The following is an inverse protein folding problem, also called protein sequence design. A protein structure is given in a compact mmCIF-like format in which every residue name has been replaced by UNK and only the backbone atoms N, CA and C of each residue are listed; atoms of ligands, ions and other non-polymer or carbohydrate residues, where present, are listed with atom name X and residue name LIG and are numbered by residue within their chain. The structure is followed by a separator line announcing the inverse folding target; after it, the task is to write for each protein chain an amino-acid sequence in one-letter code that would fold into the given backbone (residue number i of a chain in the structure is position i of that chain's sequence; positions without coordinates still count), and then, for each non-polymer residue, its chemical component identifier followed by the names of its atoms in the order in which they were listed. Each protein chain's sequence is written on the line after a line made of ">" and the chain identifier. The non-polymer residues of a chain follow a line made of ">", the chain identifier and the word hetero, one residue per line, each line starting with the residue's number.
data_IF_661360187249
#
_entry.id   IF_661360187249
#
_cell.length_a   1.000
_cell.length_b   1.000
_cell.length_c   1.000
_cell.angle_alpha   90.00
_cell.angle_beta   90.00
_cell.angle_gamma   90.00
#
_symmetry.space_group_name_H-M   'P 1'
#
loop_
_entity.id
_entity.type
_entity.pdbx_description
1 polymer ?
#
# COMPACT_ATOMS: atom_id res chain seq x y z
N UNK A 1 12.30 17.90 -1.93
CA UNK A 1 12.97 18.61 -2.93
C UNK A 1 12.91 18.03 -4.45
N UNK A 2 13.59 16.73 -3.66
CA UNK A 2 13.64 15.54 -5.75
C UNK A 2 12.56 14.98 -5.91
N UNK A 3 11.57 14.85 -4.77
CA UNK A 3 10.25 13.99 -5.51
C UNK A 3 9.78 14.72 -6.30
N UNK A 4 9.25 16.17 -6.05
CA UNK A 4 8.49 16.97 -6.69
C UNK A 4 8.65 17.01 -7.93
N UNK A 5 10.24 17.11 -8.41
CA UNK A 5 10.30 16.75 -9.99
C UNK A 5 10.34 16.01 -10.72
N UNK A 6 10.15 14.68 -9.64
CA UNK A 6 9.87 13.49 -10.56
C UNK A 6 8.55 13.03 -10.70
N UNK A 7 7.34 13.47 -9.84
CA UNK A 7 6.28 13.74 -10.55
C UNK A 7 5.59 14.05 -11.58
N UNK A 8 6.64 15.76 -11.25
CA UNK A 8 5.80 16.20 -12.44
C UNK A 8 6.21 15.57 -13.79
N UNK A 9 7.54 15.09 -13.74
CA UNK A 9 8.23 14.44 -14.95
C UNK A 9 7.29 12.80 -15.59
N UNK A 10 6.91 12.28 -14.33
CA UNK A 10 5.70 11.16 -14.56
C UNK A 10 4.32 11.44 -15.49
N UNK A 11 3.93 12.90 -15.37
CA UNK A 11 3.36 13.14 -15.47
C UNK A 11 3.22 13.66 -17.11
N UNK A 12 4.60 14.43 -17.35
CA UNK A 12 4.94 15.11 -18.62
C UNK A 12 5.30 13.87 -19.66
N UNK A 13 5.89 12.84 -19.02
CA UNK A 13 6.40 11.37 -19.79
C UNK A 13 5.33 10.81 -20.67
N UNK A 14 3.83 10.56 -19.42
CA UNK A 14 2.64 9.79 -19.89
C UNK A 14 1.96 11.19 -20.87
N UNK A 15 2.06 12.13 -20.66
CA UNK A 15 1.42 12.97 -22.07
C UNK A 15 2.17 12.83 -23.53
N UNK A 16 3.21 12.82 -23.24
CA UNK A 16 4.33 12.75 -24.11
C UNK A 16 4.45 11.33 -25.32
N UNK A 17 4.10 10.57 -23.82
CA UNK A 17 3.99 8.81 -24.81
C UNK A 17 2.91 9.00 -26.42
N UNK A 18 2.12 9.50 -25.55
CA UNK A 18 0.41 9.63 -26.24
C UNK A 18 0.79 10.57 -27.73
N UNK A 19 1.58 11.59 -28.06
CA UNK A 19 1.58 12.23 -29.25
C UNK A 19 2.55 11.57 -30.17
N UNK A 20 3.51 10.57 -30.31
CA UNK A 20 4.79 10.41 -31.17
C UNK A 20 4.50 9.23 -31.30
N UNK A 21 3.89 9.11 -33.49
CA UNK A 21 3.85 7.86 -34.30
C UNK A 21 5.29 7.18 -34.11
N UNK A 22 5.00 6.10 -33.33
CA UNK A 22 6.63 5.31 -33.52
C UNK A 22 6.52 4.14 -34.73
N UNK A 23 7.45 3.94 -35.56
CA UNK A 23 7.44 2.99 -35.91
C UNK A 23 6.97 1.56 -35.43
N UNK A 24 6.77 0.89 -35.55
CA UNK A 24 6.02 -0.59 -34.90
C UNK A 24 7.43 -1.72 -35.08
N UNK A 25 7.59 -1.96 -34.09
CA UNK A 25 9.00 -2.62 -33.64
C UNK A 25 8.15 -4.20 -34.43
N UNK A 26 8.13 -5.35 -35.40
CA UNK A 26 7.50 -6.22 -36.07
C UNK A 26 7.23 -7.21 -34.24
N UNK A 27 6.28 -7.57 -34.46
CA UNK A 27 5.83 -8.73 -33.69
C UNK A 27 6.30 -9.85 -33.59
N UNK A 28 7.98 -10.57 -33.32
CA UNK A 28 8.61 -11.07 -32.67
C UNK A 28 8.14 -11.68 -31.31
N UNK A 29 7.44 -12.67 -30.92
CA UNK A 29 7.49 -13.08 -29.21
C UNK A 29 7.93 -12.36 -28.34
N UNK A 30 6.50 -11.48 -27.90
CA UNK A 30 6.86 -11.09 -26.68
C UNK A 30 6.65 -11.56 -25.83
N UNK A 31 7.37 -11.59 -24.44
CA UNK A 31 7.56 -12.80 -23.62
C UNK A 31 6.51 -12.52 -22.78
N UNK A 32 5.60 -13.33 -22.22
CA UNK A 32 4.72 -14.57 -21.93
C UNK A 32 3.99 -13.85 -20.56
N UNK A 33 5.30 -12.88 -20.02
CA UNK A 33 5.08 -12.02 -18.69
C UNK A 33 4.08 -10.56 -18.97
N UNK A 34 3.13 -10.86 -18.26
CA UNK A 34 2.05 -9.61 -17.74
C UNK A 34 2.66 -8.93 -17.00
N UNK A 35 2.99 -7.39 -17.39
CA UNK A 35 3.15 -6.21 -16.20
C UNK A 35 1.88 -5.72 -15.69
N UNK A 36 1.64 -5.14 -14.27
CA UNK A 36 0.76 -4.42 -13.97
C UNK A 36 1.50 -2.98 -14.00
N UNK A 37 0.70 -1.90 -13.95
CA UNK A 37 1.22 -0.94 -14.10
C UNK A 37 1.79 -0.08 -12.95
N UNK A 38 1.70 -1.13 -11.74
CA UNK A 38 2.67 -0.83 -10.24
C UNK A 38 4.19 -1.71 -10.69
N UNK A 39 4.21 -2.23 -11.33
CA UNK A 39 5.16 -3.04 -11.51
C UNK A 39 6.55 -2.15 -12.70
N UNK A 40 5.88 -1.03 -13.44
CA UNK A 40 6.17 0.06 -14.02
C UNK A 40 7.06 0.77 -13.21
N UNK A 41 5.22 0.91 -12.73
CA UNK A 41 6.11 2.00 -11.10
C UNK A 41 7.40 1.93 -10.06
N UNK A 42 7.33 0.75 -9.73
CA UNK A 42 8.47 -0.18 -9.24
C UNK A 42 9.60 -0.28 -9.77
N UNK A 43 9.72 -0.53 -11.13
CA UNK A 43 10.88 -0.19 -12.15
C UNK A 43 11.28 1.24 -11.96
N UNK A 44 10.39 1.94 -12.66
CA UNK A 44 11.19 3.39 -12.40
C UNK A 44 11.32 4.20 -11.22
N UNK A 45 10.58 4.11 -9.81
CA UNK A 45 11.67 3.87 -8.61
C UNK A 45 13.03 3.16 -8.03
N UNK A 46 13.19 1.95 -9.01
CA UNK A 46 14.59 1.13 -8.58
C UNK A 46 15.67 2.15 -9.71
N UNK A 47 15.41 2.18 -10.98
CA UNK A 47 16.29 3.13 -11.69
C UNK A 47 16.50 5.04 -11.08
N UNK A 48 15.33 5.19 -10.23
CA UNK A 48 16.04 6.47 -9.64
C UNK A 48 16.40 6.39 -8.51
N UNK A 49 16.47 5.23 -8.04
CA UNK A 49 17.53 5.22 -6.10
C UNK A 49 18.54 4.23 -6.64
N UNK A 50 18.67 3.32 -7.38
CA UNK A 50 19.72 2.43 -7.73
C UNK A 50 20.55 2.70 -8.90
N UNK A 51 20.71 3.28 -9.49
CA UNK A 51 21.90 3.66 -10.92
C UNK A 51 22.52 2.48 -11.03
N UNK A 52 23.25 2.04 -10.57
CA UNK A 52 24.55 0.95 -10.09
C UNK A 52 23.70 -0.78 -9.98
N UNK A 53 23.03 -0.58 -9.76
CA UNK A 53 22.35 -1.97 -9.03
C UNK A 53 22.46 -3.37 -10.08
N UNK A 54 22.71 -4.27 -9.39
CA UNK A 54 23.06 -6.00 -10.44
C UNK A 54 21.78 -6.04 -10.78
N UNK A 55 21.65 -6.80 -11.46
CA UNK A 55 20.42 -7.29 -12.67
C UNK A 55 19.61 -7.48 -11.82
N UNK A 56 18.13 -6.85 -12.09
CA UNK A 56 17.10 -7.51 -11.96
C UNK A 56 16.27 -7.88 -13.02
N UNK A 57 15.91 -8.95 -13.12
CA UNK A 57 14.79 -9.64 -13.99
C UNK A 57 13.66 -8.83 -15.05
N UNK A 58 14.35 -7.26 -15.38
CA UNK A 58 13.47 -6.53 -15.85
C UNK A 58 14.09 -5.78 -16.53
N UNK A 59 15.04 -6.16 -17.32
CA UNK A 59 15.92 -6.15 -18.50
C UNK A 59 15.08 -6.90 -19.54
N UNK A 60 14.18 -5.98 -20.35
CA UNK A 60 13.11 -6.67 -21.47
C UNK A 60 13.81 -6.31 -22.43
N UNK A 61 15.01 -5.63 -22.91
CA UNK A 61 15.37 -5.72 -23.97
C UNK A 61 16.68 -6.64 -24.56
N UNK A 62 17.24 -7.11 -23.46
CA UNK A 62 18.27 -8.11 -23.00
C UNK A 62 19.56 -7.29 -23.62
N UNK A 63 19.75 -6.00 -22.98
CA UNK A 63 21.05 -5.67 -23.53
C UNK A 63 22.02 -5.81 -22.55
N UNK A 64 21.60 -5.82 -20.98
CA UNK A 64 22.54 -6.30 -19.96
C UNK A 64 22.08 -5.26 -18.84
N UNK A 65 21.19 -3.94 -19.29
CA UNK A 65 21.42 -2.87 -18.03
C UNK A 65 19.62 -2.38 -18.44
N UNK A 66 19.42 -1.96 -17.13
CA UNK A 66 17.81 -2.02 -17.27
C UNK A 66 18.26 -0.13 -17.04
N UNK A 67 17.21 0.28 -18.37
CA UNK A 67 17.10 1.77 -18.41
C UNK A 67 15.39 2.02 -18.59
N UNK A 68 15.44 3.44 -19.46
CA UNK A 68 13.96 3.76 -19.10
C UNK A 68 14.00 3.21 -20.91
N UNK A 69 14.88 2.35 -21.56
CA UNK A 69 13.54 1.15 -23.11
C UNK A 69 13.00 0.30 -22.16
N UNK A 70 13.78 -0.45 -20.84
CA UNK A 70 12.92 -1.04 -20.72
C UNK A 70 12.16 -1.05 -19.80
N UNK A 71 11.86 -0.26 -18.74
CA UNK A 71 10.78 0.48 -18.69
C UNK A 71 9.25 0.93 -19.52
N UNK A 72 9.89 1.37 -20.70
CA UNK A 72 8.90 2.06 -22.15
C UNK A 72 8.35 0.62 -22.36
N UNK A 73 9.20 -0.38 -22.67
CA UNK A 73 8.40 -1.98 -23.09
C UNK A 73 7.59 -2.86 -21.88
N UNK A 74 8.08 -2.13 -20.75
CA UNK A 74 6.90 -2.37 -19.28
C UNK A 74 5.42 -1.60 -19.79
N UNK A 75 5.56 -0.76 -19.66
CA UNK A 75 4.52 0.42 -20.11
C UNK A 75 3.79 -0.08 -21.33
N UNK A 76 4.61 -0.60 -22.63
CA UNK A 76 3.83 -0.89 -23.51
C UNK A 76 3.18 -2.26 -24.13
N UNK A 77 3.87 -3.19 -23.08
CA UNK A 77 3.14 -4.49 -22.81
C UNK A 77 1.85 -4.27 -21.52
N UNK A 78 1.83 -3.59 -21.15
CA UNK A 78 0.18 -3.19 -20.07
C UNK A 78 -0.55 -3.59 -20.99
N UNK A 79 -1.31 -4.85 -20.64
CA UNK A 79 -2.76 -4.62 -21.67
C UNK A 79 -3.74 -3.64 -20.98
N UNK A 80 -4.37 -2.99 -21.63
CA UNK A 80 -5.11 -1.73 -21.79
C UNK A 80 -6.62 -2.28 -21.77
N UNK A 81 -6.77 -3.74 -22.08
CA UNK A 81 -8.22 -4.35 -22.15
C UNK A 81 -9.31 -4.44 -21.52
N UNK A 82 -8.82 -4.84 -20.00
CA UNK A 82 -9.47 -5.13 -19.32
C UNK A 82 -9.31 -4.67 -17.71
N UNK A 83 -10.32 -4.27 -16.94
CA UNK A 83 -10.43 -3.74 -15.75
C UNK A 83 -10.06 -4.71 -14.92
N UNK A 84 -8.40 -5.44 -15.15
CA UNK A 84 -8.39 -6.52 -14.30
C UNK A 84 -8.15 -5.73 -12.47
N UNK A 85 -8.94 -6.27 -12.01
CA UNK A 85 -9.07 -6.23 -10.08
C UNK A 85 -7.52 -6.72 -9.62
N UNK A 86 -6.80 -5.59 -9.16
CA UNK A 86 -5.36 -5.27 -8.98
C UNK A 86 -5.24 -6.46 -7.77
N UNK A 87 -4.32 -7.77 -7.56
CA UNK A 87 -4.99 -8.19 -6.62
C UNK A 87 -2.59 -8.01 -6.24
N UNK A 88 -2.60 -7.84 -4.81
CA UNK A 88 -1.18 -7.77 -4.93
C UNK A 88 -0.78 -8.82 -4.42
N UNK A 89 -1.53 -9.93 -4.21
CA UNK A 89 -1.18 -11.35 -3.93
C UNK A 89 -2.68 -11.99 -3.18
N UNK A 90 -2.65 -13.23 -3.75
CA UNK A 90 -3.35 -14.13 -2.99
C UNK A 90 -3.74 -14.24 -1.47
N UNK A 91 -4.79 -14.79 -1.62
CA UNK A 91 -5.31 -14.76 0.07
C UNK A 91 -4.36 -15.84 0.72
N UNK A 92 -3.96 -15.36 1.82
CA UNK A 92 -3.04 -16.54 2.43
C UNK A 92 -1.52 -17.03 1.91
N UNK A 93 -1.03 -15.79 1.38
CA UNK A 93 0.51 -16.15 1.08
C UNK A 93 1.02 -15.77 2.25
N UNK A 94 2.50 -17.23 2.09
CA UNK A 94 2.94 -16.77 3.36
C UNK A 94 4.33 -16.47 2.88
N UNK A 95 5.02 -15.35 3.79
CA UNK A 95 6.12 -14.42 4.28
C UNK A 95 7.05 -14.78 4.85
N UNK A 96 7.74 -14.87 4.23
CA UNK A 96 9.16 -15.63 5.82
C UNK A 96 10.07 -14.28 5.66
N UNK A 97 10.86 -14.19 6.67
CA UNK A 97 11.86 -13.38 7.38
C UNK A 97 12.14 -13.28 8.55
N UNK A 98 13.25 -12.49 9.17
CA UNK A 98 13.34 -12.14 10.42
C UNK A 98 12.86 -11.40 11.62
N UNK A 99 12.23 -11.72 12.64
CA UNK A 99 11.58 -10.68 13.51
C UNK A 99 12.69 -10.37 14.52
N UNK A 100 12.71 -9.22 14.83
CA UNK A 100 13.51 -8.42 16.32
C UNK A 100 12.32 -7.88 17.04
N UNK A 101 12.57 -7.08 17.97
CA UNK A 101 11.93 -6.32 18.90
C UNK A 101 11.94 -5.08 19.13
N UNK A 102 10.94 -3.84 19.12
CA UNK A 102 11.28 -2.61 19.91
C UNK A 102 10.43 -2.36 21.15
N UNK A 103 11.17 -1.92 22.00
CA UNK A 103 10.27 -0.83 23.50
C UNK A 103 9.62 0.21 22.49
N UNK A 104 8.65 0.93 23.42
CA UNK A 104 7.86 1.53 22.96
C UNK A 104 5.96 1.90 23.86
N UNK A 105 5.36 2.92 23.45
CA UNK A 105 3.98 2.93 23.70
C UNK A 105 3.50 2.06 22.35
N UNK A 106 2.32 2.20 22.45
CA UNK A 106 0.74 1.84 21.60
C UNK A 106 0.42 2.72 20.64
N UNK A 107 1.93 3.96 20.50
CA UNK A 107 1.28 4.83 18.78
C UNK A 107 1.52 4.63 17.73
N UNK A 108 0.72 5.11 17.25
CA UNK A 108 0.25 4.48 15.46
C UNK A 108 1.70 4.95 14.36
N UNK A 109 2.54 5.25 14.87
CA UNK A 109 4.14 5.26 14.09
C UNK A 109 3.58 5.99 12.68
N UNK A 110 4.30 5.48 12.10
CA UNK A 110 4.27 5.92 10.64
C UNK A 110 3.14 5.58 10.02
N UNK A 111 2.34 4.81 9.86
CA UNK A 111 0.72 4.39 9.88
C UNK A 111 -0.12 5.34 10.49
N UNK A 112 -0.06 6.62 11.11
CA UNK A 112 -0.64 7.54 12.31
C UNK A 112 -1.97 7.13 12.40
N UNK A 113 -1.99 5.55 13.42
CA UNK A 113 -2.86 4.75 13.56
C UNK A 113 -3.57 5.23 15.07
N UNK A 114 -2.87 6.30 15.52
CA UNK A 114 -3.37 6.95 16.88
C UNK A 114 -4.87 6.68 16.94
N UNK A 115 -5.47 6.48 17.97
CA UNK A 115 -5.24 5.72 19.45
C UNK A 115 -5.32 4.90 18.64
N UNK A 116 -4.25 3.84 18.95
CA UNK A 116 -3.66 2.26 18.77
C UNK A 116 -4.68 1.52 19.94
N UNK A 117 -5.59 0.52 19.64
CA UNK A 117 -6.19 -0.51 20.96
C UNK A 117 -4.52 -1.29 21.31
N UNK A 118 -4.86 -1.59 22.98
CA UNK A 118 -4.31 -2.15 23.61
C UNK A 118 -4.35 -3.60 23.35
N UNK A 119 -5.39 -3.98 22.57
CA UNK A 119 -6.27 -5.38 22.94
C UNK A 119 -5.69 -5.82 21.66
N UNK A 120 -4.62 -5.36 20.36
CA UNK A 120 -3.70 -6.06 19.48
C UNK A 120 -2.43 -5.80 20.20
N UNK A 121 -1.19 -7.15 19.68
CA UNK A 121 0.02 -6.63 19.56
C UNK A 121 0.09 -5.86 18.19
N UNK A 122 1.49 -5.19 18.25
CA UNK A 122 1.94 -3.87 17.02
C UNK A 122 3.34 -4.55 16.37
N UNK A 123 3.15 -4.19 15.16
CA UNK A 123 4.71 -4.20 14.48
C UNK A 123 4.91 -3.31 13.67
N UNK A 124 6.23 -3.08 13.60
CA UNK A 124 6.56 -2.26 12.15
C UNK A 124 6.79 -3.17 11.16
N UNK A 125 6.97 -2.83 10.30
CA UNK A 125 7.20 -3.39 8.93
C UNK A 125 8.49 -3.06 7.89
N UNK A 126 9.05 -4.53 7.48
CA UNK A 126 10.45 -3.67 6.63
C UNK A 126 9.39 -2.64 5.39
N UNK A 127 10.44 -2.04 4.85
CA UNK A 127 9.93 -0.79 4.02
C UNK A 127 9.75 -1.45 2.25
N UNK A 128 9.75 -2.63 2.11
CA UNK A 128 9.44 -3.60 1.21
C UNK A 128 7.67 -3.26 1.12
N UNK A 129 8.15 -4.19 1.86
CA UNK A 129 6.45 -4.95 2.30
C UNK A 129 5.40 -3.57 2.69
N UNK A 130 5.87 -2.65 3.53
CA UNK A 130 5.28 -1.19 4.08
C UNK A 130 4.30 -0.76 3.03
N UNK A 131 5.59 -0.64 1.70
CA UNK A 131 5.61 0.05 0.03
C UNK A 131 4.62 1.28 0.18
N UNK A 132 5.14 2.34 1.17
CA UNK A 132 4.16 3.78 0.68
C UNK A 132 2.62 3.59 1.20
N UNK A 133 3.08 2.72 2.42
CA UNK A 133 1.67 2.44 3.42
C UNK A 133 0.87 1.73 2.99
N UNK A 134 1.10 1.11 1.77
CA UNK A 134 0.22 -0.08 1.24
C UNK A 134 -0.58 -1.55 2.17
N UNK A 135 0.72 -1.69 3.49
CA UNK A 135 0.27 -2.51 4.37
C UNK A 135 -0.17 -1.78 5.90
N UNK A 136 0.38 -0.75 5.77
CA UNK A 136 -0.29 0.04 7.07
C UNK A 136 -2.20 -0.46 7.61
N UNK A 137 -2.04 -0.84 8.80
CA UNK A 137 -3.08 -1.14 9.43
C UNK A 137 -3.29 -2.63 9.21
N UNK A 138 -2.32 -3.58 8.35
CA UNK A 138 -2.46 -5.05 8.06
C UNK A 138 -2.36 -5.89 9.36
N UNK A 139 -3.73 -6.98 9.15
CA UNK A 139 -3.30 -7.76 10.40
C UNK A 139 -2.29 -8.94 10.57
N UNK A 140 -1.73 -9.53 10.88
CA UNK A 140 -0.78 -10.30 10.60
C UNK A 140 -0.75 -11.48 11.52
N UNK A 141 -0.83 -12.67 11.43
CA UNK A 141 -0.64 -14.02 11.82
C UNK A 141 0.75 -14.57 11.63
N UNK A 142 1.84 -14.11 12.74
CA UNK A 142 2.99 -14.37 12.79
C UNK A 142 3.53 -15.53 13.84
N UNK A 143 3.99 -16.75 12.90
CA UNK A 143 4.85 -17.60 13.37
C UNK A 143 6.70 -17.63 13.78
N UNK A 144 6.45 -17.80 15.10
CA UNK A 144 8.01 -18.70 14.97
C UNK A 144 8.27 -19.56 16.10
N UNK A 145 9.26 -19.78 16.60
CA UNK A 145 9.32 -21.22 17.35
C UNK A 145 8.23 -21.77 18.04
N UNK A 146 8.20 -20.95 19.24
CA UNK A 146 7.49 -21.06 20.34
C UNK A 146 5.77 -20.90 19.68
N UNK A 147 5.49 -20.36 18.93
CA UNK A 147 3.93 -19.82 19.13
C UNK A 147 3.56 -19.77 17.95
N UNK A 148 2.49 -18.95 17.83
CA UNK A 148 1.79 -17.76 17.16
C UNK A 148 1.11 -17.21 17.75
N UNK A 149 1.07 -15.76 16.65
CA UNK A 149 0.76 -14.51 17.66
C UNK A 149 0.19 -13.73 16.28
N UNK A 150 -1.40 -13.06 17.01
CA UNK A 150 -1.88 -11.99 15.45
C UNK A 150 -1.25 -10.56 16.02
N UNK A 151 -0.86 -9.70 15.13
CA UNK A 151 -0.44 -8.53 15.24
C UNK A 151 -0.70 -7.16 14.25
N UNK A 152 -0.82 -6.24 14.27
CA UNK A 152 -0.98 -5.16 13.61
C UNK A 152 -0.12 -4.31 13.30
N UNK A 153 0.08 -3.83 11.62
CA UNK A 153 1.39 -3.22 11.27
C UNK A 153 1.08 -1.50 11.52
N UNK A 154 1.71 -0.93 12.55
CA UNK A 154 1.17 0.27 12.62
C UNK A 154 2.79 1.56 12.48
N UNK A 155 3.85 0.52 11.95
CA UNK A 155 5.01 1.54 12.22
C UNK A 155 5.65 0.87 11.00
N UNK A 156 6.64 1.57 10.50
CA UNK A 156 7.57 1.43 9.40
C UNK A 156 9.22 0.95 10.02
N UNK A 157 9.87 -0.11 9.25
CA UNK A 157 11.17 -0.87 9.85
C UNK A 157 12.00 -0.19 8.70
N UNK A 158 12.68 0.78 8.28
CA UNK A 158 13.51 0.88 7.43
C UNK A 158 14.38 0.66 6.70
N UNK A 159 15.22 0.38 7.44
CA UNK A 159 16.50 -0.96 7.47
C UNK A 159 15.90 -2.70 7.73
N UNK A 160 14.57 -3.07 7.38
CA UNK A 160 14.34 -4.56 7.09
C UNK A 160 14.42 -4.94 6.28
N UNK A 161 14.53 -6.22 5.26
CA UNK A 161 14.99 -6.94 4.56
C UNK A 161 13.10 -7.40 3.87
N UNK A 162 13.01 -7.62 2.99
CA UNK A 162 11.75 -7.77 2.97
C UNK A 162 11.40 -9.52 3.54
N UNK A 163 10.10 -9.39 3.99
CA UNK A 163 9.22 -10.27 4.89
C UNK A 163 9.81 -10.15 6.26
N UNK A 164 10.85 -8.89 6.64
CA UNK A 164 11.26 -8.34 7.91
C UNK A 164 10.16 -7.93 8.99
N UNK A 165 9.95 -8.20 10.40
CA UNK A 165 8.97 -7.73 11.09
C UNK A 165 10.20 -6.86 12.57
N UNK A 166 9.43 -5.79 13.17
CA UNK A 166 9.71 -5.51 14.08
C UNK A 166 8.87 -5.55 15.36
N UNK A 167 8.87 -6.26 15.75
CA UNK A 167 7.46 -6.68 16.96
C UNK A 167 7.37 -5.83 18.42
N UNK A 168 6.19 -5.60 18.71
CA UNK A 168 6.48 -5.32 20.35
C UNK A 168 7.12 -6.11 21.02
N UNK A 169 8.27 -5.00 21.97
CA UNK A 169 8.79 -5.99 23.35
C UNK A 169 8.19 -7.25 23.44
N UNK A 170 6.86 -6.93 24.33
CA UNK A 170 6.10 -7.90 24.57
C UNK A 170 5.88 -8.63 24.17
N UNK A 171 5.37 -8.93 22.69
CA UNK A 171 4.69 -9.72 21.92
C UNK A 171 5.77 -10.35 21.22
N UNK A 172 7.50 -10.40 21.46
CA UNK A 172 8.39 -11.13 20.96
C UNK A 172 8.72 -12.29 21.60
N UNK A 173 8.62 -12.34 23.02
CA UNK A 173 8.63 -13.54 23.65
C UNK A 173 7.74 -14.72 23.63
N UNK A 174 6.23 -14.55 23.10
CA UNK A 174 5.28 -15.15 22.44
C UNK A 174 5.57 -16.34 21.30
N UNK A 175 6.22 -15.99 20.67
CA UNK A 175 7.09 -16.58 19.50
C UNK A 175 8.56 -17.08 19.36
N UNK A 176 9.37 -16.54 20.73
CA UNK A 176 10.84 -16.84 20.45
C UNK A 176 11.40 -16.82 21.72
N UNK A 177 12.40 -17.10 22.74
CA UNK A 177 13.23 -16.80 23.54
C UNK A 177 13.42 -15.62 23.50
N UNK A 178 13.67 -14.28 24.32
CA UNK A 178 13.83 -13.05 24.06
C UNK A 178 15.44 -12.83 24.24
N UNK A 179 16.24 -13.72 24.84
CA UNK A 179 17.73 -13.63 24.61
C UNK A 179 18.03 -13.65 23.30
N UNK A 180 17.19 -14.41 22.17
CA UNK A 180 17.89 -14.56 20.88
C UNK A 180 17.85 -12.92 20.15
N UNK A 181 17.03 -12.39 20.70
CA UNK A 181 17.04 -10.87 19.66
C UNK A 181 16.64 -11.09 18.15
N UNK A 182 16.95 -11.96 17.52
CA UNK A 182 16.33 -12.10 16.44
C UNK A 182 16.04 -13.76 16.05
N UNK A 183 15.28 -13.77 15.19
CA UNK A 183 14.93 -15.15 14.46
C UNK A 183 14.33 -15.40 13.38
N UNK A 184 14.05 -15.89 12.70
CA UNK A 184 12.97 -16.62 11.46
C UNK A 184 11.83 -16.96 12.33
N UNK A 185 10.73 -16.25 11.29
CA UNK A 185 9.04 -16.02 10.83
C UNK A 185 9.12 -16.13 10.02
N UNK A 186 7.84 -16.38 9.69
CA UNK A 186 6.84 -16.61 9.01
C UNK A 186 5.40 -16.09 8.82
N UNK A 187 5.09 -15.13 7.94
CA UNK A 187 3.34 -14.50 8.42
C UNK A 187 2.72 -14.33 7.20
N UNK A 188 1.43 -14.23 7.33
CA UNK A 188 0.17 -13.92 6.64
C UNK A 188 -0.45 -12.91 6.75
N UNK A 189 -1.47 -11.99 5.89
CA UNK A 189 -2.18 -11.46 6.36
C UNK A 189 -3.59 -12.37 6.87
N UNK A 190 -4.48 -11.75 7.54
CA UNK A 190 -5.52 -12.18 8.31
C UNK A 190 -6.52 -11.35 8.22
N UNK A 191 -7.37 -11.36 7.98
CA UNK A 191 -8.73 -10.11 8.37
C UNK A 191 -8.36 -9.77 9.57
N UNK A 192 -8.47 -8.50 9.98
CA UNK A 192 -8.81 -7.70 11.50
C UNK A 192 -10.05 -8.26 11.99
N UNK A 193 -9.34 -8.30 13.67
CA UNK A 193 -10.63 -9.15 13.72
C UNK A 193 -11.57 -7.87 14.73
N UNK A 194 -12.81 -7.43 13.83
CA UNK A 194 -13.37 -6.47 14.10
C UNK A 194 -14.73 -6.80 14.60
N UNK A 195 -15.20 -6.21 15.60
CA UNK A 195 -17.11 -6.79 15.98
C UNK A 195 -17.94 -7.10 14.54
N UNK A 196 -18.55 -7.97 14.48
CA UNK A 196 -19.23 -8.14 13.17
C UNK A 196 -20.20 -7.17 12.68
N UNK A 197 -19.95 -7.04 11.51
CA UNK A 197 -20.13 -5.99 10.96
C UNK A 197 -20.01 -4.83 11.23
N UNK A 198 -18.74 -4.51 11.90
CA UNK A 198 -18.40 -3.15 12.76
C UNK A 198 -18.08 -2.56 11.08
N UNK A 199 -18.23 -1.22 10.87
CA UNK A 199 -18.10 -1.06 9.81
C UNK A 199 -16.52 -0.08 9.70
N UNK A 200 -16.33 0.53 8.80
CA UNK A 200 -15.01 1.06 8.43
C UNK A 200 -15.03 2.52 8.96
N UNK A 201 -14.27 3.12 9.31
CA UNK A 201 -14.30 4.71 10.12
C UNK A 201 -13.31 5.28 8.95
N UNK A 202 -13.51 7.00 8.63
CA UNK A 202 -12.62 7.86 8.14
C UNK A 202 -12.72 8.87 9.30
N UNK A 203 -11.36 9.01 8.96
CA UNK A 203 -10.75 10.21 9.61
C UNK A 203 -9.74 11.03 8.57
N UNK A 204 -10.39 12.39 9.15
CA UNK A 204 -9.70 13.83 8.13
C UNK A 204 -8.26 14.34 8.69
N UNK A 205 -7.34 14.36 7.47
CA UNK A 205 -5.95 14.78 8.55
C UNK A 205 -6.51 15.94 8.67
N UNK A 206 -5.25 16.57 10.38
CA UNK A 206 -5.38 17.87 10.75
C UNK A 206 -4.75 18.98 9.73
N UNK A 207 -5.80 19.89 9.34
CA UNK A 207 -5.84 20.96 8.52
C UNK A 207 -6.61 20.43 7.36
N UNK A 208 -7.31 19.45 7.12
CA UNK A 208 -8.34 19.25 5.66
C UNK A 208 -9.52 20.70 5.71
N UNK A 209 -9.87 20.69 4.89
CA UNK A 209 -10.77 21.78 4.36
C UNK A 209 -11.31 21.08 2.96
N UNK A 210 -12.61 22.24 2.37
CA UNK A 210 -13.10 21.70 1.24
C UNK A 210 -11.85 22.15 -0.09
N UNK A 211 -10.80 22.85 0.12
CA UNK A 211 -9.34 23.01 -0.79
C UNK A 211 -8.74 22.15 -0.43
N UNK A 212 -8.45 21.58 0.45
CA UNK A 212 -7.36 20.21 0.38
C UNK A 212 -7.64 19.41 1.69
N UNK A 213 -7.43 18.21 1.39
CA UNK A 213 -8.51 17.23 2.13
C UNK A 213 -7.35 16.22 2.37
N UNK A 214 -6.92 15.13 3.44
CA UNK A 214 -6.51 14.53 3.36
C UNK A 214 -6.89 13.38 4.53
N UNK A 215 -7.71 11.61 3.33
CA UNK A 215 -8.27 10.71 4.31
C UNK A 215 -7.82 9.60 4.40
N UNK A 216 -8.06 8.79 6.16
CA UNK A 216 -7.74 7.81 6.18
C UNK A 216 -8.50 7.15 6.56
N UNK A 217 -8.39 5.71 6.08
CA UNK A 217 -9.23 4.37 5.95
C UNK A 217 -8.97 3.73 7.05
N UNK A 218 -9.73 4.00 8.49
CA UNK A 218 -9.53 2.64 9.63
C UNK A 218 -10.54 1.94 9.95
N UNK A 219 -10.41 0.77 10.74
CA UNK A 219 -10.96 -0.45 10.84
C UNK A 219 -11.65 -1.00 9.59
N UNK A 220 -10.34 -1.23 8.75
CA UNK A 220 -10.77 -2.25 7.49
C UNK A 220 -10.39 -3.75 7.85
N UNK A 221 -11.00 -4.68 7.59
CA UNK A 221 -10.89 -5.99 7.42
C UNK A 221 -9.24 -6.64 7.09
N UNK A 222 -9.02 -5.92 5.64
CA UNK A 222 -7.70 -5.58 5.02
C UNK A 222 -7.73 -4.88 4.25
N UNK A 223 -5.89 -4.84 4.36
CA UNK A 223 -5.11 -3.41 3.65
C UNK A 223 -6.26 -2.65 2.44
N UNK A 224 -6.33 -1.45 2.34
CA UNK A 224 -6.91 -0.77 1.25
C UNK A 224 -5.65 -0.65 0.34
N UNK A 225 -6.39 -0.93 -1.07
CA UNK A 225 -5.55 -0.86 -2.44
C UNK A 225 -5.86 0.32 -2.88
N UNK A 226 -6.70 1.03 -2.95
CA UNK A 226 -7.38 2.19 -3.99
C UNK A 226 -8.51 3.11 -2.50
N UNK A 227 -8.38 4.08 -2.43
CA UNK A 227 -9.73 4.67 -2.03
C UNK A 227 -9.87 5.67 -3.57
N UNK A 228 -11.34 5.78 -3.82
CA UNK A 228 -11.69 6.54 -4.73
C UNK A 228 -12.91 7.67 -4.21
N UNK A 229 -13.41 8.64 -4.38
CA UNK A 229 -14.49 9.65 -4.26
C UNK A 229 -15.29 9.95 -5.76
N UNK A 230 -16.27 9.25 -5.23
CA UNK A 230 -17.15 10.07 -6.36
C UNK A 230 -17.57 11.59 -6.85
N UNK A 231 -17.44 11.29 -8.21
CA UNK A 231 -17.71 12.82 -8.53
C UNK A 231 -19.18 13.33 -8.98
N UNK A 232 -19.50 14.60 -9.26
CA UNK A 232 -20.64 14.94 -9.04
C UNK A 232 -21.60 14.39 -10.55
N UNK A 233 -20.81 14.11 -11.67
CA UNK A 233 -20.72 13.41 -12.90
C UNK A 233 -21.71 11.46 -12.16
N UNK A 234 -20.85 11.22 -11.43
CA UNK A 234 -21.41 9.73 -10.68
C UNK A 234 -19.60 8.72 -11.09
N UNK A 235 -18.97 9.27 -11.84
CA UNK A 235 -17.45 8.46 -12.08
C UNK A 235 -16.67 8.25 -10.82
N UNK A 236 -15.80 7.72 -10.75
CA UNK A 236 -14.86 7.71 -9.27
C UNK A 236 -13.59 8.68 -9.46
N UNK A 237 -12.71 9.17 -8.69
CA UNK A 237 -11.25 9.12 -8.80
C UNK A 237 -10.59 8.87 -7.66
N UNK A 238 -9.37 8.12 -8.05
CA UNK A 238 -8.38 7.61 -7.12
C UNK A 238 -7.85 9.09 -6.43
N UNK A 239 -7.57 8.60 -5.08
CA UNK A 239 -7.02 9.54 -4.39
C UNK A 239 -5.18 8.97 -3.99
N UNK A 240 -4.50 9.85 -4.74
CA UNK A 240 -3.02 9.06 -4.22
C UNK A 240 -2.94 8.76 -2.61
N UNK A 241 -1.99 7.64 -2.73
CA UNK A 241 -1.88 7.39 -0.92
C UNK A 241 -0.07 7.98 -0.97
N UNK A 242 -0.06 8.33 0.35
CA UNK A 242 0.76 8.88 1.12
C UNK A 242 1.69 7.84 1.93
N UNK A 243 3.04 8.17 2.16
CA UNK A 243 3.85 7.14 3.11
C UNK A 243 3.65 6.92 4.23
N UNK A 244 2.51 7.73 4.88
CA UNK A 244 2.14 8.15 6.12
C UNK A 244 0.20 7.70 6.62
N UNK A 245 0.02 6.81 5.86
CA UNK A 245 -1.05 6.20 5.57
C UNK A 245 -2.94 7.09 5.39
N UNK A 246 -2.42 8.23 4.56
CA UNK A 246 -3.14 8.83 4.01
C UNK A 246 -3.57 9.13 2.65
N UNK A 247 -4.90 9.47 1.97
CA UNK A 247 -4.98 9.34 0.73
C UNK A 247 -5.37 10.87 0.68
N UNK A 248 -4.70 11.29 -0.08
CA UNK A 248 -5.16 13.03 -0.25
C UNK A 248 -5.47 13.90 -1.99
N UNK A 249 -6.40 14.24 -1.51
CA UNK A 249 -7.00 15.45 -2.12
C UNK A 249 -5.92 16.74 -2.24
N UNK A 250 -5.00 17.44 -2.94
CA UNK A 250 -4.80 18.31 -2.80
C UNK A 250 -5.30 19.28 -3.78
N UNK A 251 -6.40 19.12 -4.43
CA UNK A 251 -7.42 20.49 -4.80
C UNK A 251 -8.43 20.34 -3.98
N UNK A 252 -8.44 19.09 -2.68
CA UNK A 252 -9.60 19.42 -1.66
C UNK A 252 -10.99 18.34 -2.38
N UNK A 253 -11.60 18.36 -1.84
CA UNK A 253 -13.06 17.30 -2.08
C UNK A 253 -14.35 17.98 -1.97
N UNK A 254 -14.31 19.24 -1.70
CA UNK A 254 -15.82 20.38 -1.17
C UNK A 254 -16.22 20.20 -0.11
N UNK A 255 -17.27 20.12 0.33
CA UNK A 255 -18.03 20.47 1.40
C UNK A 255 -18.41 19.18 2.25
N UNK A 256 -18.29 18.15 1.26
CA UNK A 256 -18.95 16.83 1.66
C UNK A 256 -20.73 16.92 1.07
N UNK A 257 -21.57 15.50 2.52
CA UNK A 257 -20.69 14.50 2.24
C UNK A 257 -20.33 13.85 1.16
N UNK A 258 -19.43 12.80 1.64
CA UNK A 258 -18.94 11.88 0.26
C UNK A 258 -19.35 10.69 -0.02
N UNK A 259 -18.81 10.01 -0.69
CA UNK A 259 -18.99 8.82 -1.55
C UNK A 259 -17.97 8.11 -1.62
N UNK A 260 -17.46 7.01 -0.77
CA UNK A 260 -15.74 6.88 -1.12
C UNK A 260 -16.07 5.45 -1.83
N UNK A 261 -15.13 4.56 -3.07
CA UNK A 261 -15.22 3.00 -3.16
C UNK A 261 -13.75 3.12 -2.29
N UNK A 262 -14.32 2.28 -1.80
CA UNK A 262 -12.72 1.29 -0.91
C UNK A 262 -12.50 0.45 -1.40
N UNK A 263 -11.15 -0.26 -2.20
CA UNK A 263 -10.93 -1.42 -2.74
C UNK A 263 -9.77 -1.76 -1.77
N UNK A 264 -9.55 -3.37 -1.49
CA UNK A 264 -8.49 -4.05 -1.34
C UNK A 264 -7.53 -4.37 -1.59
N UNK A 265 -6.55 -4.65 -1.02
CA UNK A 265 -4.90 -5.59 -1.92
C UNK A 265 -5.47 -7.09 -2.58
N UNK A 266 -7.20 -7.42 -2.20
CA UNK A 266 -7.63 -8.68 -2.84
C UNK A 266 -8.45 -8.44 -4.38
N UNK A 267 -8.39 -6.82 -4.31
CA UNK A 267 -9.85 -6.44 -5.49
C UNK A 267 -10.94 -6.77 -4.95
N UNK A 268 -11.20 -6.68 -3.54
CA UNK A 268 -13.30 -6.82 -3.70
C UNK A 268 -13.10 -5.36 -3.11
N UNK A 269 -14.57 -5.06 -3.42
CA UNK A 269 -14.82 -3.54 -2.99
C UNK A 269 -15.83 -3.38 -2.62
N UNK A 270 -16.63 -2.06 -1.80
CA UNK A 270 -17.30 -1.78 -1.18
C UNK A 270 -17.65 -0.50 -1.45
N UNK A 271 -18.80 0.28 -1.68
CA UNK A 271 -18.87 2.03 -1.82
C UNK A 271 -19.62 1.83 -0.17
N UNK A 272 -18.94 3.26 0.35
CA UNK A 272 -19.95 3.66 1.43
C UNK A 272 -19.86 5.29 1.11
N UNK A 273 -20.93 5.37 1.12
CA UNK A 273 -21.95 6.61 1.20
C UNK A 273 -22.37 7.63 2.58
N UNK A 274 -22.84 8.94 2.23
CA UNK A 274 -23.09 9.77 2.79
C UNK A 274 -21.79 9.78 4.18
N UNK A 275 -20.88 9.83 4.03
CA UNK A 275 -19.43 10.29 4.92
C UNK A 275 -19.30 11.97 5.02
N UNK A 276 -19.70 12.31 6.19
CA UNK A 276 -19.51 13.52 6.89
C UNK A 276 -18.52 13.90 6.25
N UNK A 277 -17.94 15.25 6.33
CA UNK A 277 -16.68 15.84 6.41
C UNK A 277 -16.92 17.19 7.24
N UNK A 278 -16.08 16.15 8.83
CA UNK A 278 -16.26 17.07 9.86
C UNK A 278 -14.33 16.87 10.31
N UNK A 279 -13.72 17.83 10.05
CA UNK A 279 -12.44 17.87 10.27
C UNK A 279 -11.79 17.62 11.59
N UNK A 280 -10.95 17.18 12.10
CA UNK A 280 -10.53 16.58 13.28
C UNK A 280 -11.03 15.91 14.11
N UNK A 281 -12.22 14.95 13.21
CA UNK A 281 -13.31 14.25 13.81
C UNK A 281 -12.92 12.53 12.95
N UNK A 282 -13.42 11.54 13.82
CA UNK A 282 -13.20 10.31 12.95
C UNK A 282 -15.11 9.61 12.68
N UNK A 283 -15.19 9.77 11.40
CA UNK A 283 -16.28 9.50 11.24
C UNK A 283 -16.81 8.28 11.06
N UNK A 284 -17.81 7.44 11.37
CA UNK A 284 -18.61 5.87 11.12
C UNK A 284 -18.52 5.89 10.02
N UNK A 285 -18.57 5.09 9.22
CA UNK A 285 -19.11 4.76 7.49
C UNK A 285 -20.39 3.65 8.39
N UNK A 286 -20.90 2.94 7.06
CA UNK A 286 -21.80 1.61 6.89
C UNK A 286 -21.40 0.51 6.55
N UNK A 287 -20.16 0.35 5.38
CA UNK A 287 -20.01 -0.33 4.78
C UNK A 287 -18.24 -1.26 5.55
N UNK A 288 -18.16 -2.40 5.46
CA UNK A 288 -17.05 -3.21 5.60
C UNK A 288 -16.56 -4.23 4.34
N UNK A 289 -15.26 -4.01 4.30
CA UNK A 289 -15.26 -5.34 3.17
C UNK A 289 -15.14 -6.57 3.60
N UNK A 290 -15.59 -7.57 2.77
CA UNK A 290 -15.85 -8.56 2.71
C UNK A 290 -14.69 -9.98 3.36
N UNK A 291 -14.98 -10.75 4.11
CA UNK A 291 -14.21 -11.84 4.76
C UNK A 291 -13.42 -12.76 3.61
#
# INVERSE_FOLDING_TARGET
>A
MKARKYAALLSAVMLAAAADSMPAVSAEEAPSVRFALADAVRLFRYMAECPDGDAVPCDLDADGAVTLLDWRLMVQSLDTAEEETWILEPKGTVHTGEATFYGGGYEGGCAMLDPVSTDHWITAMNIFDYNTAELAGAYLEVTGELGTINVLVTDLLPEGKKGDLDLYVDAFPLIAPAEKGRVPVSWKIIPLDTAENAPMQYRYKEGSSPYWCGVQVLNHRYPIETLEVRNADGTFTALPRQNYNYFLAESGLGEGPFTFRITDIYGQSVIDENIPFTPDETQTGSAQLPL
#
